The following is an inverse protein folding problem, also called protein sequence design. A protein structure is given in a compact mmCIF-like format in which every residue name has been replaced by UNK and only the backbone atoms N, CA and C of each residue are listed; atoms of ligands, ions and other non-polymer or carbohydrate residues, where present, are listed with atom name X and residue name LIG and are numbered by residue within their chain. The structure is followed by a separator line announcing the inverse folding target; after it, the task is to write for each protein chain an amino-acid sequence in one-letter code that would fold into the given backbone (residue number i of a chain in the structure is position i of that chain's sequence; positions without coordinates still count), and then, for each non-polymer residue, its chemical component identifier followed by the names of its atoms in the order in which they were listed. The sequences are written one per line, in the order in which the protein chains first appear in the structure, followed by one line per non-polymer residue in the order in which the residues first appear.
data_IF_400820531693
#
_entry.id   IF_400820531693
#
_cell.length_a   1.000
_cell.length_b   1.000
_cell.length_c   1.000
_cell.angle_alpha   90.00
_cell.angle_beta   90.00
_cell.angle_gamma   90.00
#
_symmetry.space_group_name_H-M   'P 1'
#
loop_
_entity.id
_entity.type
_entity.pdbx_description
1 polymer ?
#
# COMPACT_ATOMS: atom_id res chain seq x y z
N UNK A 1 -41.90 -25.03 1.02
CA UNK A 1 -41.04 -23.56 1.09
C UNK A 1 -39.48 -23.66 1.43
N UNK A 2 -38.88 -23.79 0.31
CA UNK A 2 -37.16 -24.29 0.76
C UNK A 2 -36.80 -22.71 1.23
N UNK A 3 -36.27 -22.16 1.84
CA UNK A 3 -35.70 -21.30 3.26
C UNK A 3 -34.24 -21.58 2.07
N UNK A 4 -33.74 -20.64 0.81
CA UNK A 4 -32.75 -20.60 0.83
C UNK A 4 -32.09 -20.11 2.05
N UNK A 5 -30.89 -20.55 2.36
CA UNK A 5 -30.18 -20.24 3.19
C UNK A 5 -28.96 -19.68 2.62
N UNK A 6 -29.19 -18.53 2.51
CA UNK A 6 -28.07 -17.32 2.14
C UNK A 6 -26.86 -17.63 2.88
N UNK A 7 -26.12 -18.30 1.89
CA UNK A 7 -24.77 -18.78 2.70
C UNK A 7 -24.34 -17.67 3.02
N UNK A 8 -24.25 -17.42 4.48
CA UNK A 8 -23.06 -16.15 4.51
C UNK A 8 -22.08 -16.27 4.15
N UNK A 9 -21.56 -15.24 3.12
CA UNK A 9 -20.21 -15.02 2.25
C UNK A 9 -19.20 -14.71 3.91
N UNK A 10 -18.52 -15.94 3.98
CA UNK A 10 -17.33 -15.16 5.42
C UNK A 10 -16.61 -14.13 4.60
N UNK A 11 -17.10 -13.17 5.36
CA UNK A 11 -16.48 -11.76 5.56
C UNK A 11 -15.02 -11.68 5.18
N UNK A 12 -13.71 -11.96 4.34
CA UNK A 12 -12.72 -11.69 4.18
C UNK A 12 -12.20 -10.63 5.15
N UNK A 13 -11.63 -11.15 6.28
CA UNK A 13 -10.53 -9.90 7.15
C UNK A 13 -10.38 -8.85 6.15
N UNK A 14 -10.52 -7.91 6.67
CA UNK A 14 -9.99 -6.73 5.95
C UNK A 14 -8.10 -6.46 6.25
N UNK A 15 -7.27 -6.22 5.25
CA UNK A 15 -6.13 -6.15 5.84
C UNK A 15 -5.34 -5.21 4.76
N UNK A 16 -4.76 -4.28 5.46
CA UNK A 16 -4.70 -3.23 4.64
C UNK A 16 -2.85 -3.08 4.74
N UNK A 17 -2.84 -2.50 3.33
CA UNK A 17 -1.51 -2.13 2.71
C UNK A 17 -1.29 -0.33 2.23
N UNK A 18 -0.07 -0.14 2.30
CA UNK A 18 0.07 1.20 1.96
C UNK A 18 1.52 1.00 0.74
N UNK A 19 1.53 1.52 -0.09
CA UNK A 19 2.72 2.52 -1.33
C UNK A 19 2.95 3.57 -0.94
N UNK A 20 3.78 3.92 -0.35
CA UNK A 20 3.98 5.44 -0.04
C UNK A 20 5.81 5.51 -0.46
N UNK A 21 6.34 6.82 0.03
CA UNK A 21 7.45 7.03 0.05
C UNK A 21 8.55 6.81 1.25
N UNK A 22 9.83 6.70 1.50
CA UNK A 22 10.28 6.97 2.13
C UNK A 22 10.23 7.13 3.28
N UNK A 23 9.45 6.52 4.58
CA UNK A 23 9.25 6.84 5.94
C UNK A 23 8.05 6.82 6.19
N UNK A 24 7.14 6.20 5.52
CA UNK A 24 5.45 6.32 5.49
C UNK A 24 5.42 5.41 7.52
N UNK A 25 6.70 4.26 6.91
CA UNK A 25 6.53 3.68 8.37
C UNK A 25 7.11 4.20 9.59
N UNK A 26 7.80 5.57 9.13
CA UNK A 26 8.21 5.75 10.10
C UNK A 26 7.33 6.98 11.07
N UNK A 27 5.92 6.83 11.38
CA UNK A 27 5.29 7.58 11.63
C UNK A 27 5.09 7.15 13.50
N UNK A 28 4.76 8.23 14.37
CA UNK A 28 4.41 7.74 15.66
C UNK A 28 3.40 6.94 15.90
N UNK A 29 3.66 6.07 16.29
CA UNK A 29 2.36 5.25 17.44
C UNK A 29 2.70 3.99 16.28
N UNK A 30 3.94 3.67 14.82
CA UNK A 30 3.76 2.70 14.24
C UNK A 30 4.96 1.90 15.03
N UNK A 31 4.57 0.65 15.12
CA UNK A 31 5.76 -0.48 15.54
C UNK A 31 5.61 -1.48 14.65
N UNK A 32 7.45 -1.46 14.32
CA UNK A 32 7.33 -2.64 13.34
C UNK A 32 7.81 -4.13 13.78
N UNK A 33 6.88 -4.62 13.28
CA UNK A 33 6.21 -6.62 13.43
C UNK A 33 7.52 -7.40 13.09
N UNK A 34 7.78 -7.31 11.87
CA UNK A 34 8.73 -8.14 10.93
C UNK A 34 8.82 -7.20 8.99
N UNK A 35 10.02 -7.77 8.51
CA UNK A 35 10.18 -7.40 7.62
C UNK A 35 9.95 -8.82 6.77
N UNK A 36 9.51 -8.36 5.72
CA UNK A 36 8.95 -9.66 4.44
C UNK A 36 9.90 -8.95 3.16
N UNK A 37 11.08 -10.21 2.85
CA UNK A 37 11.74 -10.06 1.82
C UNK A 37 11.40 -11.38 1.17
N UNK A 38 10.44 -11.27 -0.06
CA UNK A 38 9.57 -12.25 -0.35
C UNK A 38 10.35 -11.91 -1.84
N UNK A 39 10.43 -12.50 -3.16
CA UNK A 39 10.19 -12.55 -4.63
C UNK A 39 8.64 -13.03 -4.88
N UNK A 40 8.47 -12.41 -6.47
CA UNK A 40 7.40 -12.65 -7.03
C UNK A 40 8.15 -13.08 -8.15
N UNK A 41 6.66 -13.94 -8.81
CA UNK A 41 6.96 -14.20 -10.77
C UNK A 41 7.42 -12.92 -11.13
N UNK A 42 7.23 -11.53 -10.94
CA UNK A 42 7.92 -10.22 -11.66
C UNK A 42 8.99 -10.19 -11.07
N UNK A 43 9.62 -10.74 -10.36
CA UNK A 43 10.73 -10.05 -9.71
C UNK A 43 10.58 -9.95 -8.07
N UNK A 44 11.97 -9.25 -7.77
CA UNK A 44 11.62 -9.04 -6.72
C UNK A 44 11.24 -7.48 -6.26
N UNK A 45 10.35 -6.91 -5.61
CA UNK A 45 9.57 -5.40 -5.06
C UNK A 45 10.63 -4.33 -5.19
N UNK A 46 9.98 -3.54 -5.12
CA UNK A 46 11.22 -2.46 -4.27
C UNK A 46 11.85 -2.25 -3.15
N UNK A 47 11.47 -2.93 -2.14
CA UNK A 47 12.09 -3.13 -0.75
C UNK A 47 11.46 -4.32 -0.13
N UNK A 48 12.13 -4.88 0.44
CA UNK A 48 11.58 -5.87 1.65
C UNK A 48 9.43 -5.15 2.32
N UNK A 49 9.11 -6.15 2.32
CA UNK A 49 7.23 -5.36 2.79
C UNK A 49 7.61 -5.63 4.23
N UNK A 50 7.64 -4.37 4.78
CA UNK A 50 7.25 -3.94 6.23
C UNK A 50 5.87 -3.89 6.71
N UNK A 51 5.78 -4.84 7.93
CA UNK A 51 4.84 -5.20 8.22
C UNK A 51 4.68 -4.66 9.64
N UNK A 52 3.59 -3.81 10.15
CA UNK A 52 3.66 -2.92 11.20
C UNK A 52 2.60 -2.88 12.31
N UNK A 53 2.26 -3.07 13.37
CA UNK A 53 1.11 -2.23 14.29
C UNK A 53 0.98 -0.97 14.14
N UNK A 54 -0.37 -0.26 13.45
CA UNK A 54 -0.74 1.49 13.70
C UNK A 54 -1.73 1.71 14.69
N UNK A 55 -1.35 1.61 15.76
CA UNK A 55 -2.63 1.56 17.09
C UNK A 55 -3.19 0.50 16.92
N UNK A 56 -3.05 -0.81 17.10
CA UNK A 56 -3.88 -2.29 16.96
C UNK A 56 -4.05 -2.52 15.83
N UNK A 57 -3.74 -1.67 14.79
CA UNK A 57 -4.62 -2.15 13.26
C UNK A 57 -3.16 -2.96 12.55
N UNK A 58 -2.79 -3.87 12.04
CA UNK A 58 -1.68 -4.49 11.39
C UNK A 58 -1.97 -4.05 9.64
N UNK A 59 -0.52 -3.31 9.37
CA UNK A 59 -0.45 -2.73 8.01
C UNK A 59 0.72 -3.51 7.29
N UNK A 60 0.70 -3.58 6.40
CA UNK A 60 2.05 -3.80 4.95
C UNK A 60 2.53 -2.49 4.86
N UNK A 61 3.41 -2.41 4.67
CA UNK A 61 4.38 -1.07 4.05
C UNK A 61 5.09 -1.21 3.09
N UNK A 62 4.72 -0.38 1.91
CA UNK A 62 6.32 -1.15 1.04
C UNK A 62 6.55 0.16 0.30
N UNK A 63 7.51 0.93 0.35
CA UNK A 63 8.48 2.10 0.04
C UNK A 63 8.74 2.21 -1.45
N UNK A 64 7.94 2.74 -2.32
CA UNK A 64 8.09 2.78 -3.59
C UNK A 64 9.51 2.76 -4.54
N UNK A 65 9.95 3.55 -4.24
CA UNK A 65 11.45 3.66 -5.02
C UNK A 65 12.42 3.26 -4.37
N UNK A 66 12.07 2.27 -2.99
CA UNK A 66 12.38 0.97 -2.25
C UNK A 66 13.41 2.35 -0.61
N UNK A 67 13.97 1.47 -0.49
CA UNK A 67 14.83 2.37 1.00
C UNK A 67 15.65 3.78 0.70
N UNK A 68 16.09 4.42 1.00
CA UNK A 68 16.86 5.87 0.59
C UNK A 68 16.64 6.13 -0.76
N UNK A 69 15.32 5.70 -1.16
CA UNK A 69 14.74 6.47 -2.77
C UNK A 69 16.15 6.36 -4.02
N UNK A 70 16.40 4.58 -3.94
CA UNK A 70 17.30 4.30 -4.68
C UNK A 70 16.87 4.28 -6.03
N UNK A 71 15.65 4.08 -6.27
CA UNK A 71 14.30 3.69 -7.50
C UNK A 71 14.56 5.01 -8.37
N UNK A 72 14.26 5.00 -9.72
CA UNK A 72 13.52 6.05 -10.16
C UNK A 72 11.86 5.40 -10.59
N UNK A 73 11.47 6.56 -10.89
CA UNK A 73 9.99 6.20 -11.51
C UNK A 73 10.10 5.04 -12.42
N UNK A 74 11.10 5.09 -13.32
CA UNK A 74 10.56 3.92 -14.21
C UNK A 74 11.35 2.90 -13.80
N UNK A 75 12.16 2.59 -12.47
CA UNK A 75 12.66 1.49 -12.15
C UNK A 75 11.72 0.90 -11.29
N UNK A 76 10.54 1.37 -10.87
CA UNK A 76 9.81 0.92 -9.96
C UNK A 76 9.33 -0.65 -10.03
N UNK A 77 9.07 -1.36 -9.81
CA UNK A 77 8.68 -2.78 -10.17
C UNK A 77 7.33 -2.80 -9.68
N UNK A 78 6.58 -2.09 -10.51
CA UNK A 78 4.82 -1.70 -10.11
C UNK A 78 4.38 -3.59 -9.45
N UNK A 79 4.21 -4.11 -11.13
CA UNK A 79 3.62 -5.44 -10.79
C UNK A 79 4.29 -6.39 -9.75
N UNK A 80 5.49 -6.74 -9.35
CA UNK A 80 6.26 -6.67 -8.42
C UNK A 80 5.44 -6.60 -6.99
N UNK A 81 5.39 -5.04 -6.51
CA UNK A 81 4.87 -3.79 -5.91
C UNK A 81 3.72 -5.11 -5.00
N UNK A 82 2.75 -4.74 -5.82
CA UNK A 82 1.25 -5.20 -6.23
C UNK A 82 1.45 -6.83 -6.13
N UNK A 83 1.68 -7.84 -6.35
CA UNK A 83 1.88 -9.09 -6.14
C UNK A 83 2.36 -9.30 -5.17
N UNK A 84 3.24 -8.64 -4.21
CA UNK A 84 3.99 -9.33 -2.87
C UNK A 84 2.78 -8.97 -1.93
N UNK A 85 2.11 -8.19 -1.79
CA UNK A 85 1.28 -7.23 -0.97
C UNK A 85 -0.15 -8.43 -1.00
N UNK A 86 -0.68 -8.90 -2.37
CA UNK A 86 -1.50 -9.77 -2.32
C UNK A 86 -1.26 -11.04 -1.67
N UNK A 87 0.69 -11.82 -2.04
CA UNK A 87 0.80 -12.77 -1.59
C UNK A 87 0.75 -12.15 0.03
N UNK A 88 1.03 -11.47 0.74
CA UNK A 88 1.01 -11.29 2.32
C UNK A 88 -0.52 -10.90 2.30
N UNK A 89 -2.03 -10.92 1.79
CA UNK A 89 -3.16 -11.25 2.08
C UNK A 89 -3.73 -9.76 2.31
N UNK A 90 -2.89 -8.45 1.57
CA UNK A 90 -3.67 -7.43 1.67
C UNK A 90 -4.87 -7.27 0.68
N UNK A 91 -5.85 -6.98 1.00
CA UNK A 91 -7.49 -6.61 0.82
C UNK A 91 -7.37 -5.50 0.16
N UNK A 92 -7.07 -4.64 0.57
CA UNK A 92 -6.92 -3.26 0.85
C UNK A 92 -5.72 -1.93 0.57
N UNK A 93 -5.53 -1.84 -0.79
CA UNK A 93 -4.41 -0.71 -0.86
C UNK A 93 -4.74 0.48 -1.16
N UNK A 94 -3.93 1.28 0.00
CA UNK A 94 -3.64 2.48 -0.66
C UNK A 94 -2.56 3.20 -0.82
N UNK A 95 -2.23 3.66 -2.09
CA UNK A 95 -0.84 4.16 -2.27
C UNK A 95 -0.81 5.82 -2.19
N UNK A 96 0.12 6.31 -1.81
CA UNK A 96 0.10 7.63 -1.56
C UNK A 96 1.40 8.25 -1.99
N UNK A 97 1.44 9.47 -2.41
CA UNK A 97 2.61 10.31 -3.21
C UNK A 97 1.96 11.87 -3.11
N UNK A 98 3.38 12.73 -2.93
CA UNK A 98 2.95 14.03 -2.78
C UNK A 98 3.06 14.46 -4.31
N UNK A 99 2.10 15.39 -4.57
CA UNK A 99 1.76 16.45 -5.85
C UNK A 99 2.37 17.58 -5.70
N UNK A 100 2.05 18.34 -6.64
CA UNK A 100 2.06 19.36 -7.36
C UNK A 100 0.57 20.13 -7.21
N UNK A 101 0.35 21.06 -6.60
CA UNK A 101 -0.74 21.68 -6.64
C UNK A 101 -1.32 22.85 -7.59
N UNK A 102 -2.36 22.60 -8.35
CA UNK A 102 -2.40 23.20 -9.59
C UNK A 102 -3.92 23.91 -9.20
N UNK A 103 -4.34 24.03 -8.34
CA UNK A 103 -6.02 24.69 -7.79
C UNK A 103 -5.49 25.74 -6.60
N UNK A 104 -6.12 26.88 -6.78
CA UNK A 104 -5.87 28.21 -5.97
C UNK A 104 -6.79 27.32 -4.27
N UNK A 105 -7.75 26.70 -4.66
CA UNK A 105 -8.59 25.79 -2.96
C UNK A 105 -7.51 25.24 -2.52
N UNK A 106 -6.53 24.21 -3.07
CA UNK A 106 -5.89 23.58 -2.26
C UNK A 106 -4.75 23.75 -1.91
N UNK A 107 -4.28 23.54 -0.63
CA UNK A 107 -3.28 24.19 0.69
C UNK A 107 -2.31 22.99 0.52
N UNK A 108 -1.25 23.49 0.93
CA UNK A 108 0.23 22.65 0.73
C UNK A 108 -0.48 21.75 2.51
N UNK A 109 -0.08 20.49 2.19
CA UNK A 109 -0.77 19.41 3.61
C UNK A 109 -1.91 19.12 3.75
N UNK A 110 -2.61 19.89 2.37
CA UNK A 110 -4.14 18.83 1.82
C UNK A 110 -4.11 17.71 1.47
N UNK A 111 -4.92 16.30 1.84
CA UNK A 111 -5.24 15.69 1.69
C UNK A 111 -6.12 15.46 0.15
N UNK A 112 -6.04 14.97 -0.74
CA UNK A 112 -6.76 14.98 -2.29
C UNK A 112 -7.05 12.91 -2.59
N UNK A 113 -8.50 12.53 -2.55
CA UNK A 113 -8.61 12.04 -3.43
C UNK A 113 -8.47 11.75 -4.75
N UNK A 114 -7.96 11.17 -5.47
CA UNK A 114 -8.47 11.80 -7.33
C UNK A 114 -9.88 10.63 -7.42
N UNK A 115 -10.99 11.03 -8.22
CA UNK A 115 -11.75 10.65 -8.76
C UNK A 115 -11.55 9.25 -10.33
N UNK A 116 -10.57 9.70 -10.79
CA UNK A 116 -10.06 9.60 -11.62
C UNK A 116 -8.33 9.60 -12.10
N UNK A 117 -7.98 8.83 -13.38
CA UNK A 117 -6.64 9.08 -13.38
C UNK A 117 -6.06 8.92 -14.64
N UNK A 118 -5.72 9.80 -15.40
CA UNK A 118 -5.38 9.68 -16.73
C UNK A 118 -3.70 9.55 -17.08
N UNK A 119 -3.47 8.66 -17.65
CA UNK A 119 -1.99 8.30 -18.78
C UNK A 119 -1.99 9.15 -19.33
N UNK A 120 -0.55 9.43 -19.28
CA UNK A 120 -0.34 10.01 -20.68
C UNK A 120 1.03 8.93 -22.04
#
# INVERSE_FOLDING_TARGET
MESRQVSEKKSVPVCFGVIGGSGVYQMDGTEVVVEHDLSTPFGRPSDPVVEADVEGTRVFFLPRHGKGHRLTPSEVPYRANVHVLKQLGVTHLLSVSAVGIMQEHIRPGDMVVPDQIFDR
#
